data_IF_170739445082
#
_entry.id   IF_170739445082
#
_cell.length_a   1.000
_cell.length_b   1.000
_cell.length_c   1.000
_cell.angle_alpha   90.00
_cell.angle_beta   90.00
_cell.angle_gamma   90.00
#
_symmetry.space_group_name_H-M   'P 1'
#
loop_
_entity.id
_entity.type
_entity.pdbx_description
1 polymer ?
#
# COMPACT_ATOMS: atom_id res chain seq x y z
N UNK A 1 62.46 -25.95 18.56
CA UNK A 1 61.33 -26.19 18.21
C UNK A 1 60.65 -25.39 17.22
N UNK A 2 60.13 -25.82 16.21
CA UNK A 2 59.33 -24.99 15.19
C UNK A 2 57.95 -24.75 15.90
N UNK A 3 57.69 -24.22 16.12
CA UNK A 3 55.66 -24.17 16.08
C UNK A 3 55.47 -23.77 15.28
N UNK A 4 54.94 -24.69 14.45
CA UNK A 4 53.93 -24.47 13.37
C UNK A 4 52.54 -23.89 13.95
N UNK A 5 52.56 -22.54 13.66
CA UNK A 5 51.19 -21.28 13.92
C UNK A 5 50.62 -22.34 12.61
N UNK A 6 49.55 -23.08 13.03
CA UNK A 6 48.31 -23.02 11.50
C UNK A 6 47.19 -22.29 11.80
N UNK A 7 47.46 -20.67 11.22
CA UNK A 7 46.40 -20.07 10.84
C UNK A 7 45.58 -20.86 10.54
N UNK A 8 44.84 -21.28 11.01
CA UNK A 8 42.85 -21.32 10.72
C UNK A 8 42.77 -20.25 9.53
N UNK A 9 42.85 -20.27 8.78
CA UNK A 9 41.78 -18.90 7.94
C UNK A 9 40.24 -19.75 8.34
N UNK A 10 39.54 -19.53 9.48
CA UNK A 10 37.84 -20.05 8.65
C UNK A 10 37.83 -18.79 7.83
N UNK A 11 37.61 -18.92 6.81
CA UNK A 11 37.26 -18.25 5.83
C UNK A 11 35.47 -18.43 6.01
N UNK A 12 34.91 -17.27 6.90
CA UNK A 12 33.69 -17.61 7.24
C UNK A 12 33.25 -17.02 5.54
N UNK A 13 32.53 -17.90 4.87
CA UNK A 13 31.72 -17.43 3.88
C UNK A 13 30.44 -16.71 4.63
N UNK A 14 30.31 -15.07 4.44
CA UNK A 14 29.30 -15.01 4.76
C UNK A 14 28.59 -14.72 3.38
N UNK A 15 27.73 -15.94 3.85
CA UNK A 15 26.76 -16.05 3.15
C UNK A 15 25.56 -15.10 2.91
N UNK A 16 25.45 -14.52 2.34
CA UNK A 16 24.92 -12.97 1.97
C UNK A 16 23.21 -13.55 2.19
N UNK A 17 22.58 -13.86 3.25
CA UNK A 17 21.47 -14.17 2.99
C UNK A 17 20.56 -13.13 3.09
N UNK A 18 20.26 -12.80 1.72
CA UNK A 18 19.61 -12.30 1.03
C UNK A 18 17.87 -12.12 1.57
N UNK A 19 17.99 -11.66 2.89
CA UNK A 19 16.32 -11.02 3.36
C UNK A 19 15.57 -10.82 2.43
N UNK A 20 14.45 -11.38 1.89
CA UNK A 20 13.83 -10.80 1.28
C UNK A 20 13.05 -9.27 1.94
N UNK A 21 13.43 -8.68 1.24
CA UNK A 21 13.13 -7.14 1.38
C UNK A 21 11.55 -7.34 2.49
N UNK A 22 11.42 -7.71 3.21
CA UNK A 22 10.30 -8.09 3.97
C UNK A 22 9.71 -6.43 3.84
N UNK A 23 8.70 -6.00 3.27
CA UNK A 23 7.70 -4.06 3.13
C UNK A 23 7.95 -4.61 4.12
N UNK A 24 8.45 -3.26 5.20
CA UNK A 24 8.71 -2.72 6.60
C UNK A 24 6.89 -2.87 6.90
N UNK A 25 6.57 -4.01 7.75
CA UNK A 25 4.94 -3.33 8.31
C UNK A 25 4.73 -2.62 8.77
N UNK A 26 4.50 -1.97 9.31
CA UNK A 26 4.28 -0.48 10.20
C UNK A 26 2.73 -1.33 10.90
N UNK A 27 3.86 -1.21 12.32
CA UNK A 27 2.82 -1.60 13.84
C UNK A 27 3.10 -0.77 14.61
N UNK A 28 1.81 -0.03 15.26
CA UNK A 28 1.60 0.86 16.18
C UNK A 28 0.53 0.73 17.41
N UNK A 29 0.73 1.84 18.47
CA UNK A 29 -0.01 1.27 19.17
C UNK A 29 -1.27 2.52 19.71
N UNK A 30 -0.91 3.27 19.12
CA UNK A 30 -1.52 4.66 19.02
C UNK A 30 -2.44 4.50 17.73
N UNK A 31 -3.77 4.66 17.86
CA UNK A 31 -5.22 4.56 17.25
C UNK A 31 -4.87 5.58 16.00
N UNK A 32 -5.09 5.22 14.55
CA UNK A 32 -5.22 6.58 14.01
C UNK A 32 -6.93 7.20 13.98
N UNK A 33 -6.39 8.71 14.01
CA UNK A 33 -7.80 9.36 13.99
C UNK A 33 -8.54 8.90 12.55
N UNK A 34 -9.82 9.11 12.73
CA UNK A 34 -10.77 9.08 11.56
C UNK A 34 -9.81 9.73 10.31
N UNK A 35 -10.66 9.01 9.20
CA UNK A 35 -10.23 9.40 8.05
C UNK A 35 -10.66 10.89 7.70
N UNK A 36 -10.03 12.14 7.78
CA UNK A 36 -10.34 13.15 6.74
C UNK A 36 -11.34 13.33 5.66
N UNK A 37 -12.51 14.01 5.82
CA UNK A 37 -13.41 14.18 4.66
C UNK A 37 -12.29 15.22 3.32
N UNK A 38 -12.58 14.37 2.17
CA UNK A 38 -11.94 15.22 1.25
C UNK A 38 -12.67 15.27 0.41
N UNK A 39 -12.76 16.33 -0.02
CA UNK A 39 -13.59 16.75 -1.40
C UNK A 39 -12.90 15.34 -2.88
N UNK A 40 -13.77 14.52 -3.46
CA UNK A 40 -12.82 13.89 -4.17
C UNK A 40 -13.51 14.29 -5.71
N UNK A 41 -11.70 14.64 -6.63
CA UNK A 41 -12.37 15.94 -7.39
C UNK A 41 -12.96 14.64 -8.88
N UNK A 42 -13.30 15.43 -9.71
CA UNK A 42 -14.52 14.88 -11.06
C UNK A 42 -13.40 13.47 -11.63
N UNK A 43 -14.18 12.42 -12.06
CA UNK A 43 -12.99 11.35 -12.81
C UNK A 43 -12.28 12.50 -13.60
N UNK A 44 -11.09 11.62 -14.08
CA UNK A 44 -10.16 12.17 -14.81
C UNK A 44 -9.47 10.75 -15.47
N UNK A 45 -9.80 11.14 -17.28
CA UNK A 45 -9.37 10.35 -17.75
C UNK A 45 -7.96 9.80 -17.76
N UNK A 46 -7.65 8.77 -17.74
CA UNK A 46 -6.69 7.55 -17.39
C UNK A 46 -5.73 7.79 -16.42
N UNK A 47 -6.98 8.52 -15.21
CA UNK A 47 -5.96 8.52 -13.70
C UNK A 47 -7.18 7.78 -12.66
N UNK A 48 -6.27 7.33 -11.79
CA UNK A 48 -7.48 6.77 -10.23
C UNK A 48 -6.85 7.83 -9.65
N UNK A 49 -8.44 7.95 -8.74
CA UNK A 49 -7.93 9.06 -7.59
C UNK A 49 -7.70 8.06 -6.47
N UNK A 50 -6.09 8.35 -5.93
CA UNK A 50 -5.54 8.01 -4.87
C UNK A 50 -6.22 8.46 -3.31
N UNK A 51 -7.34 7.96 -2.65
CA UNK A 51 -7.52 8.73 -1.64
C UNK A 51 -6.89 9.09 -0.69
N UNK A 52 -6.85 10.15 0.14
CA UNK A 52 -5.81 10.69 1.18
C UNK A 52 -5.98 9.31 2.31
N UNK A 53 -4.97 9.51 3.18
CA UNK A 53 -4.74 8.53 4.18
C UNK A 53 -4.15 8.73 5.19
N UNK A 54 -4.03 8.46 6.38
CA UNK A 54 -2.86 8.49 7.51
C UNK A 54 -1.84 7.55 7.58
N UNK A 55 -0.45 8.10 7.60
CA UNK A 55 0.95 7.24 7.51
C UNK A 55 1.65 7.68 8.89
N UNK A 56 2.40 6.77 9.17
CA UNK A 56 3.11 7.14 10.70
C UNK A 56 4.65 7.18 10.10
N UNK A 57 4.39 8.95 10.77
CA UNK A 57 6.02 9.17 10.59
C UNK A 57 6.68 9.81 11.70
N UNK A 58 7.85 9.93 12.19
CA UNK A 58 8.33 10.62 13.23
C UNK A 58 7.70 10.15 14.46
N UNK A 59 6.92 9.38 15.11
CA UNK A 59 6.01 8.60 16.12
C UNK A 59 4.69 9.30 16.44
N UNK A 60 3.94 9.79 15.13
CA UNK A 60 3.17 10.15 15.19
C UNK A 60 2.60 9.67 13.56
N UNK A 61 0.82 9.93 13.60
CA UNK A 61 -0.24 9.76 12.51
C UNK A 61 0.15 11.33 12.00
N UNK A 62 0.38 10.68 10.31
CA UNK A 62 0.58 12.49 9.74
C UNK A 62 -0.30 11.91 8.38
N UNK A 63 -1.44 12.86 8.18
CA UNK A 63 -2.07 12.87 6.48
C UNK A 63 -1.55 13.35 5.79
N UNK A 64 -1.88 12.28 4.59
CA UNK A 64 -1.27 12.48 3.60
C UNK A 64 -3.00 12.84 2.40
N UNK A 65 -3.02 13.70 1.90
CA UNK A 65 -3.74 14.12 0.62
C UNK A 65 -3.89 13.05 -0.56
N UNK A 66 -4.92 12.65 -0.92
CA UNK A 66 -5.25 12.17 -2.14
C UNK A 66 -4.75 12.97 -3.05
N UNK A 67 -4.24 11.96 -4.05
CA UNK A 67 -3.74 12.04 -5.46
C UNK A 67 -4.16 11.35 -6.24
N UNK A 68 -3.48 12.09 -7.90
CA UNK A 68 -3.80 11.27 -9.27
C UNK A 68 -2.48 10.51 -9.10
N UNK A 69 -2.88 9.35 -9.91
CA UNK A 69 -2.08 8.20 -9.86
C UNK A 69 -3.00 8.03 -11.51
N UNK A 70 -1.73 7.26 -12.29
CA UNK A 70 -1.95 6.81 -13.67
C UNK A 70 -2.58 5.19 -13.81
N UNK A 71 -4.03 5.56 -14.08
CA UNK A 71 -4.92 4.52 -14.14
C UNK A 71 -3.52 2.97 -14.61
N UNK A 72 -4.45 1.76 -13.81
CA UNK A 72 -3.83 0.50 -14.68
C UNK A 72 -4.84 -0.37 -15.06
N UNK A 73 -4.72 -0.41 -16.25
CA UNK A 73 -5.62 -1.15 -16.90
C UNK A 73 -5.86 -2.37 -16.39
N UNK A 74 -7.45 -2.94 -16.28
CA UNK A 74 -7.89 -4.27 -15.11
C UNK A 74 -7.49 -4.24 -14.10
N UNK A 75 -6.67 -2.86 -13.14
CA UNK A 75 -6.40 -3.14 -11.50
C UNK A 75 -7.47 -1.99 -11.18
N UNK A 76 -7.63 -2.20 -9.73
CA UNK A 76 -8.32 -1.18 -8.92
C UNK A 76 -7.31 -0.89 -7.67
N UNK A 77 -7.06 0.45 -7.63
CA UNK A 77 -6.06 0.85 -6.33
C UNK A 77 -6.99 0.95 -5.21
N UNK A 78 -6.54 0.11 -4.13
CA UNK A 78 -7.07 0.53 -2.71
C UNK A 78 -6.02 0.93 -2.23
N UNK A 79 -6.50 2.10 -1.47
CA UNK A 79 -5.61 2.70 -0.73
C UNK A 79 -5.58 2.31 1.06
N UNK A 80 -3.99 2.64 1.39
CA UNK A 80 -3.23 2.28 2.29
C UNK A 80 -4.67 2.46 3.63
N UNK A 81 -4.82 0.79 4.26
CA UNK A 81 -6.00 0.95 5.50
C UNK A 81 -4.83 0.91 6.36
N UNK A 82 -5.69 1.24 7.99
CA UNK A 82 -5.00 1.01 9.06
C UNK A 82 -6.16 -0.47 9.70
N UNK A 83 -5.21 -1.02 10.17
CA UNK A 83 -6.23 -2.11 10.92
C UNK A 83 -5.63 -2.87 12.26
N UNK A 84 -6.51 -2.64 13.16
CA UNK A 84 -6.74 -3.55 14.53
C UNK A 84 -6.35 -4.57 14.51
N UNK A 85 -5.13 -5.44 15.05
CA UNK A 85 -4.97 -6.74 15.52
C UNK A 85 -4.42 -6.93 16.51
N UNK A 86 -5.00 -7.48 17.74
CA UNK A 86 -4.43 -7.67 19.11
C UNK A 86 -3.59 -6.98 20.10
N UNK A 87 -4.55 -5.81 19.76
CA UNK A 87 -4.55 -4.40 20.57
C UNK A 87 -3.61 -3.44 19.73
N UNK A 88 -3.31 -3.68 18.68
CA UNK A 88 -1.90 -2.75 17.77
C UNK A 88 -2.64 -2.51 16.52
N UNK A 89 -2.22 -1.30 16.04
CA UNK A 89 -2.63 -1.21 14.68
C UNK A 89 -1.67 -1.54 13.33
N UNK A 90 -1.96 -1.69 12.30
CA UNK A 90 -1.20 -2.63 11.40
C UNK A 90 -1.39 -1.80 10.20
N UNK A 91 -0.66 -1.09 9.55
CA UNK A 91 -1.09 -0.37 8.18
C UNK A 91 -0.67 -1.66 7.08
N UNK A 92 -2.12 -1.79 6.71
CA UNK A 92 -2.09 -2.36 5.07
C UNK A 92 -1.62 -1.55 3.87
N UNK A 93 -0.18 -1.62 3.54
CA UNK A 93 -0.35 -0.69 2.18
C UNK A 93 -1.45 -0.44 0.97
N UNK A 94 -1.15 0.38 0.40
CA UNK A 94 -1.99 0.84 -0.74
C UNK A 94 -1.66 -0.83 -2.03
N UNK A 95 -2.42 -0.75 -2.76
CA UNK A 95 -1.94 -1.88 -3.49
C UNK A 95 -2.86 -1.74 -4.85
N UNK A 96 -2.42 -2.64 -5.86
CA UNK A 96 -3.26 -2.72 -7.46
C UNK A 96 -4.01 -3.94 -7.28
N UNK A 97 -5.41 -4.10 -6.90
CA UNK A 97 -5.71 -5.80 -7.10
C UNK A 97 -6.55 -5.73 -8.95
N UNK A 98 -6.01 -6.96 -9.31
CA UNK A 98 -7.31 -7.26 -10.30
C UNK A 98 -8.39 -6.76 -10.02
N UNK A 99 -8.78 -6.03 -11.14
CA UNK A 99 -10.73 -5.89 -10.88
C UNK A 99 -10.87 -7.29 -11.91
N UNK A 100 -12.37 -7.03 -10.88
CA UNK A 100 -13.07 -8.26 -11.49
C UNK A 100 -14.40 -7.87 -12.77
N UNK A 101 -13.89 -6.90 -13.57
CA UNK A 101 -14.88 -6.55 -14.59
C UNK A 101 -14.22 -4.93 -15.54
N UNK A 102 -14.88 -5.00 -16.51
CA UNK A 102 -14.44 -3.32 -17.00
C UNK A 102 -15.16 -2.41 -16.31
N UNK A 103 -14.47 -1.57 -15.68
CA UNK A 103 -15.01 -0.36 -15.25
C UNK A 103 -15.19 1.20 -16.48
N UNK A 104 -16.12 1.27 -17.29
CA UNK A 104 -16.11 1.89 -17.95
C UNK A 104 -16.09 3.63 -17.80
N UNK A 105 -16.46 3.58 -16.55
CA UNK A 105 -16.78 5.30 -16.29
C UNK A 105 -15.57 5.96 -15.36
N UNK A 106 -14.77 4.93 -14.99
CA UNK A 106 -13.66 5.00 -13.78
C UNK A 106 -14.18 5.60 -12.47
N UNK A 107 -15.56 4.79 -12.23
CA UNK A 107 -16.07 4.89 -10.57
C UNK A 107 -15.33 4.34 -9.82
N UNK A 108 -14.93 3.68 -10.27
CA UNK A 108 -13.76 2.16 -9.26
C UNK A 108 -15.13 1.30 -9.41
N UNK A 109 -16.28 1.00 -9.42
CA UNK A 109 -17.04 -0.32 -9.74
C UNK A 109 -16.91 -0.73 -10.67
N UNK A 110 -16.75 -1.72 -10.89
CA UNK A 110 -16.72 -2.82 -12.14
C UNK A 110 -18.49 -2.83 -12.79
N UNK A 111 -18.34 -2.79 -14.17
CA UNK A 111 -19.52 -2.69 -14.73
C UNK A 111 -20.60 -3.59 -14.30
N UNK A 112 -20.60 -4.82 -14.20
CA UNK A 112 -20.83 -5.67 -13.75
C UNK A 112 -21.84 -5.15 -12.57
N UNK A 113 -21.79 -4.56 -11.46
CA UNK A 113 -21.94 -4.17 -10.30
C UNK A 113 -22.43 -2.76 -10.34
N UNK A 114 -22.15 -2.31 -11.48
CA UNK A 114 -22.53 -0.77 -11.58
C UNK A 114 -24.18 -0.69 -12.34
N UNK A 115 -25.23 -0.22 -11.62
CA UNK A 115 -26.75 0.17 -12.36
C UNK A 115 -26.33 0.99 -13.64
N UNK A 116 -25.59 1.77 -13.85
CA UNK A 116 -25.36 2.86 -14.98
C UNK A 116 -23.30 2.64 -15.13
N UNK A 117 -23.08 1.98 -15.98
CA UNK A 117 -21.98 1.72 -16.22
C UNK A 117 -21.04 3.04 -16.97
N UNK A 118 -22.35 3.94 -17.53
CA UNK A 118 -21.52 5.12 -18.04
C UNK A 118 -21.63 6.65 -17.58
N UNK A 119 -22.12 6.26 -16.23
CA UNK A 119 -22.36 7.85 -15.21
C UNK A 119 -20.93 7.30 -14.03
N UNK A 120 -20.30 7.97 -14.01
CA UNK A 120 -19.31 7.68 -12.71
C UNK A 120 -19.74 8.41 -11.39
N UNK A 121 -20.58 8.92 -11.54
CA UNK A 121 -22.08 9.66 -10.12
C UNK A 121 -22.68 8.61 -9.44
N UNK A 122 -22.99 7.63 -10.27
CA UNK A 122 -23.98 6.58 -9.53
C UNK A 122 -23.58 4.98 -10.19
N UNK A 123 -23.43 4.48 -9.27
CA UNK A 123 -22.78 2.63 -9.11
C UNK A 123 -24.42 2.03 -8.13
#
# INVERSE_FOLDING_TARGET
MKQLLLAALVAGAFGSISLPASADVVVVQTAPPPPRAERVPPPRRGYAWAPGHWEWRGGHHVWVDGSWMRERRGYVYHAPTWVERDGRWVMERGSWVRGGGRDRDGDGVPNRYDARPNNPNRS
#
